data_IF_707007576857
#
_entry.id   IF_707007576857
#
_cell.length_a   1.000
_cell.length_b   1.000
_cell.length_c   1.000
_cell.angle_alpha   90.00
_cell.angle_beta   90.00
_cell.angle_gamma   90.00
#
_symmetry.space_group_name_H-M   'P 1'
#
loop_
_entity.id
_entity.type
_entity.pdbx_description
1 polymer ?
#
# COMPACT_ATOMS: atom_id res chain seq x y z
N UNK A 1 29.53 -24.81 36.53
CA UNK A 1 28.42 -25.29 36.16
C UNK A 1 27.78 -23.88 36.33
N UNK A 2 27.30 -23.31 34.82
CA UNK A 2 26.87 -21.80 34.69
C UNK A 2 25.47 -22.18 33.62
N UNK A 3 24.39 -22.36 33.99
CA UNK A 3 23.35 -22.21 32.99
C UNK A 3 23.22 -21.11 32.75
N UNK A 4 22.91 -20.51 31.52
CA UNK A 4 22.87 -19.66 30.44
C UNK A 4 20.74 -19.89 30.79
N UNK A 5 20.19 -19.08 31.28
CA UNK A 5 18.21 -18.68 31.14
C UNK A 5 17.64 -18.06 29.71
N UNK A 6 17.51 -19.21 29.04
CA UNK A 6 16.72 -19.10 27.77
C UNK A 6 15.46 -17.84 28.29
N UNK A 7 15.97 -17.01 27.44
CA UNK A 7 14.63 -15.38 27.09
C UNK A 7 14.10 -15.96 26.22
N UNK A 8 12.70 -16.41 26.16
CA UNK A 8 12.37 -16.93 24.94
C UNK A 8 11.33 -15.19 25.04
N UNK A 9 12.00 -14.45 24.11
CA UNK A 9 10.56 -13.25 23.64
C UNK A 9 9.72 -13.79 22.05
N UNK A 10 8.64 -13.96 22.68
CA UNK A 10 7.29 -14.75 22.00
C UNK A 10 6.55 -13.03 22.07
N UNK A 11 7.24 -12.25 21.81
CA UNK A 11 6.09 -10.82 21.23
C UNK A 11 4.78 -11.11 20.27
N UNK A 12 4.07 -11.68 21.11
CA UNK A 12 2.81 -12.22 20.17
C UNK A 12 2.10 -11.36 20.41
N UNK A 13 2.26 -10.02 18.96
CA UNK A 13 1.15 -8.67 19.50
C UNK A 13 -0.04 -9.73 19.09
N UNK A 14 -1.02 -9.19 20.24
CA UNK A 14 -2.48 -9.67 19.77
C UNK A 14 -2.73 -8.24 18.55
N UNK A 15 -3.19 -8.88 17.29
CA UNK A 15 -4.08 -7.97 16.50
C UNK A 15 -5.40 -7.73 17.05
N UNK A 16 -5.42 -6.65 18.12
CA UNK A 16 -6.79 -6.42 18.14
C UNK A 16 -7.80 -6.23 16.89
N UNK A 17 -8.28 -7.20 16.48
CA UNK A 17 -9.56 -6.85 15.33
C UNK A 17 -10.88 -6.11 15.58
N UNK A 18 -10.62 -4.79 16.22
CA UNK A 18 -11.88 -4.03 16.23
C UNK A 18 -11.85 -3.62 14.87
N UNK A 19 -13.20 -4.24 14.53
CA UNK A 19 -13.97 -4.06 13.29
C UNK A 19 -13.86 -2.84 12.49
N UNK A 20 -12.94 -2.05 11.92
CA UNK A 20 -12.32 -0.84 11.32
C UNK A 20 -12.96 -0.69 10.05
N UNK A 21 -14.38 -1.63 9.89
CA UNK A 21 -15.42 -1.70 8.51
C UNK A 21 -16.33 -0.30 8.86
N UNK A 22 -16.98 -0.14 7.81
CA UNK A 22 -18.29 1.09 8.11
C UNK A 22 -18.54 0.64 6.54
N UNK A 23 -20.04 0.91 6.60
CA UNK A 23 -20.77 0.81 4.97
C UNK A 23 -20.09 1.70 3.93
N UNK A 24 -20.05 1.78 2.97
CA UNK A 24 -19.58 2.67 2.01
C UNK A 24 -20.67 3.94 1.75
N UNK A 25 -19.99 5.07 2.40
CA UNK A 25 -21.62 6.34 2.69
C UNK A 25 -21.58 6.91 1.64
N UNK A 26 -20.81 7.36 0.46
CA UNK A 26 -21.04 7.57 -0.66
C UNK A 26 -21.94 6.87 -1.61
N UNK A 27 -22.22 5.64 -1.08
CA UNK A 27 -22.84 4.82 -2.15
C UNK A 27 -24.19 5.13 -1.20
N UNK A 28 -24.32 4.74 -0.38
CA UNK A 28 -25.35 4.26 0.48
C UNK A 28 -26.39 5.51 1.07
N UNK A 29 -25.39 6.58 1.22
CA UNK A 29 -25.83 7.73 2.20
C UNK A 29 -25.20 7.51 3.84
N UNK A 30 -25.23 8.55 4.45
CA UNK A 30 -24.92 8.49 6.01
C UNK A 30 -25.84 7.55 6.64
N UNK A 31 -27.37 7.63 6.27
CA UNK A 31 -28.53 7.24 7.44
C UNK A 31 -29.38 6.06 6.58
N UNK A 32 -28.74 5.23 5.72
CA UNK A 32 -29.15 4.09 4.89
C UNK A 32 -29.26 3.00 5.95
N UNK A 33 -30.23 2.15 5.69
CA UNK A 33 -29.97 0.72 6.97
C UNK A 33 -29.61 -0.16 6.88
N UNK A 34 -28.58 -0.05 5.39
CA UNK A 34 -27.13 -1.03 5.45
C UNK A 34 -26.12 -0.55 6.34
N UNK A 35 -26.46 0.67 7.02
CA UNK A 35 -25.17 1.39 7.81
C UNK A 35 -25.70 1.39 9.17
N UNK A 36 -26.91 0.72 9.20
CA UNK A 36 -27.49 0.83 10.68
C UNK A 36 -27.82 -0.89 10.92
N UNK A 37 -27.05 -1.77 10.49
CA UNK A 37 -27.69 -3.10 10.78
C UNK A 37 -26.77 -4.15 11.23
N UNK A 38 -25.96 -3.76 11.41
CA UNK A 38 -24.61 -5.43 11.65
C UNK A 38 -24.22 -5.38 12.95
N UNK A 39 -24.87 -5.54 13.82
CA UNK A 39 -24.55 -6.80 14.64
C UNK A 39 -23.62 -7.39 14.20
N UNK A 40 -22.29 -7.78 13.76
CA UNK A 40 -21.37 -8.84 13.32
C UNK A 40 -21.90 -10.44 14.17
N UNK A 41 -22.94 -11.08 14.10
CA UNK A 41 -23.47 -12.22 14.24
C UNK A 41 -22.73 -13.20 14.44
N UNK A 42 -21.73 -13.28 15.02
CA UNK A 42 -19.71 -14.21 15.24
C UNK A 42 -20.68 -15.83 15.20
N UNK A 43 -21.91 -16.43 15.14
CA UNK A 43 -22.52 -17.12 15.85
C UNK A 43 -23.37 -17.72 14.24
N UNK A 44 -23.65 -17.10 13.49
CA UNK A 44 -24.59 -18.30 12.27
C UNK A 44 -23.97 -19.08 11.68
N UNK A 45 -23.87 -20.39 12.08
CA UNK A 45 -23.46 -22.16 11.41
C UNK A 45 -24.58 -22.16 9.81
N UNK A 46 -24.97 -21.10 9.54
CA UNK A 46 -25.68 -21.39 8.55
C UNK A 46 -24.94 -20.65 7.22
N UNK A 47 -24.85 -21.53 5.96
CA UNK A 47 -24.74 -20.70 4.63
C UNK A 47 -26.14 -20.23 4.27
N UNK A 48 -26.70 -19.93 4.68
CA UNK A 48 -27.59 -19.51 4.00
C UNK A 48 -27.02 -17.58 3.22
N UNK A 49 -28.09 -17.62 1.93
CA UNK A 49 -27.55 -16.67 0.90
C UNK A 49 -27.62 -15.12 1.62
N UNK A 50 -26.46 -14.90 2.17
CA UNK A 50 -25.96 -13.47 2.19
C UNK A 50 -26.16 -13.14 1.09
N UNK A 51 -27.42 -11.50 1.66
CA UNK A 51 -27.40 -10.39 0.52
C UNK A 51 -26.07 -9.76 0.02
N UNK A 52 -25.59 -10.49 -1.33
CA UNK A 52 -23.82 -10.62 -1.34
C UNK A 52 -23.64 -9.12 -1.34
N UNK A 53 -24.47 -8.15 -1.65
CA UNK A 53 -24.58 -6.39 -1.79
C UNK A 53 -24.26 -5.71 -1.41
N UNK A 54 -23.81 -5.80 0.18
CA UNK A 54 -22.95 -5.27 1.01
C UNK A 54 -21.19 -4.60 1.09
N UNK A 55 -21.65 -3.32 0.54
CA UNK A 55 -20.05 -1.97 0.19
C UNK A 55 -19.44 -1.46 1.39
N UNK A 56 -18.46 -1.98 2.06
CA UNK A 56 -17.49 -1.19 3.13
C UNK A 56 -16.74 -0.24 2.23
N UNK A 57 -16.50 0.75 3.57
CA UNK A 57 -15.28 1.21 3.39
C UNK A 57 -14.68 1.05 5.09
N UNK A 58 -13.23 1.31 4.91
CA UNK A 58 -12.49 0.70 6.14
C UNK A 58 -11.89 2.28 6.17
N UNK A 59 -12.14 2.40 8.29
CA UNK A 59 -11.93 3.63 8.52
C UNK A 59 -10.77 3.94 8.86
N UNK A 60 -9.54 3.40 8.65
CA UNK A 60 -8.12 2.91 9.22
C UNK A 60 -7.36 2.80 7.96
N UNK A 61 -6.50 3.63 7.68
CA UNK A 61 -5.58 3.79 6.68
C UNK A 61 -4.36 2.89 6.82
N UNK A 62 -4.22 1.82 6.25
CA UNK A 62 -2.88 1.00 5.92
C UNK A 62 -1.93 1.95 6.20
N UNK A 63 -1.09 1.80 6.89
CA UNK A 63 0.53 2.86 6.96
C UNK A 63 1.41 2.39 5.98
N UNK A 64 2.41 3.01 5.33
CA UNK A 64 3.52 2.32 4.59
C UNK A 64 4.50 3.61 4.50
N UNK A 65 5.96 3.09 4.74
CA UNK A 65 7.09 4.02 4.91
C UNK A 65 7.57 4.21 3.86
N UNK A 66 8.29 5.36 3.50
CA UNK A 66 8.85 6.11 2.19
C UNK A 66 10.01 4.70 1.79
N UNK A 67 10.04 3.99 0.79
CA UNK A 67 11.22 3.63 0.59
C UNK A 67 12.26 4.41 -0.02
N UNK A 68 12.05 5.88 -0.49
CA UNK A 68 12.87 6.92 -1.07
C UNK A 68 13.52 7.63 0.36
N UNK A 69 13.23 7.80 1.39
CA UNK A 69 13.62 8.21 2.54
C UNK A 69 13.35 9.41 2.47
N UNK A 70 12.36 10.04 2.12
CA UNK A 70 12.68 11.36 1.42
C UNK A 70 12.87 11.82 0.27
N UNK A 71 13.95 11.16 -0.29
CA UNK A 71 14.77 11.73 -0.89
C UNK A 71 14.19 12.67 -1.78
N UNK A 72 12.80 12.16 -2.29
CA UNK A 72 12.19 12.78 -3.28
C UNK A 72 11.09 13.97 -3.10
N UNK A 73 11.17 14.20 -1.58
CA UNK A 73 10.06 15.19 -1.12
C UNK A 73 9.95 16.27 -1.84
N UNK A 74 10.85 16.52 -2.55
CA UNK A 74 10.76 17.95 -3.83
C UNK A 74 10.52 18.11 -4.98
N UNK A 75 9.75 16.98 -5.33
CA UNK A 75 9.68 16.28 -6.78
C UNK A 75 8.50 16.16 -6.83
N UNK A 76 7.79 16.15 -7.80
CA UNK A 76 6.61 15.86 -7.83
C UNK A 76 6.12 14.41 -8.79
N UNK A 77 6.33 13.45 -8.44
CA UNK A 77 5.99 12.16 -8.99
C UNK A 77 5.08 12.20 -9.63
N UNK A 78 4.76 11.98 -11.62
CA UNK A 78 3.60 11.43 -11.94
C UNK A 78 3.62 10.08 -12.47
N UNK A 79 4.49 9.33 -12.97
CA UNK A 79 4.73 8.37 -13.44
C UNK A 79 5.37 7.33 -12.52
N UNK A 80 5.21 5.92 -12.63
CA UNK A 80 5.51 4.77 -11.84
C UNK A 80 5.70 3.48 -13.13
N UNK A 81 6.61 2.90 -13.18
CA UNK A 81 6.62 1.34 -13.65
C UNK A 81 7.85 0.77 -12.85
N UNK A 82 7.80 -0.67 -12.90
CA UNK A 82 8.68 -1.24 -12.29
C UNK A 82 8.84 -3.04 -12.86
N UNK A 83 10.26 -3.47 -12.88
CA UNK A 83 10.34 -4.25 -13.13
C UNK A 83 11.24 -5.05 -12.12
N UNK A 84 11.68 -6.73 -12.82
CA UNK A 84 12.50 -7.37 -11.88
C UNK A 84 13.81 -7.38 -13.20
N UNK A 85 14.87 -7.07 -12.82
CA UNK A 85 16.33 -7.92 -13.22
C UNK A 85 17.19 -8.41 -12.37
N UNK A 86 17.40 -9.89 -12.66
CA UNK A 86 18.21 -10.67 -11.68
C UNK A 86 17.28 -10.83 -10.04
N UNK A 87 18.23 -10.32 -9.13
CA UNK A 87 17.22 -10.19 -7.72
C UNK A 87 17.28 -8.69 -7.18
N UNK A 88 17.11 -7.67 -8.09
CA UNK A 88 16.96 -6.36 -8.05
C UNK A 88 15.67 -6.03 -8.52
N UNK A 89 14.73 -5.39 -7.81
CA UNK A 89 13.34 -4.76 -8.34
C UNK A 89 14.02 -2.93 -8.70
N UNK A 90 13.27 -2.91 -9.69
CA UNK A 90 14.02 -1.70 -10.37
C UNK A 90 12.81 -0.74 -10.61
N UNK A 91 12.58 0.55 -10.09
CA UNK A 91 11.29 1.27 -10.46
C UNK A 91 11.75 2.27 -11.90
N UNK A 92 11.19 2.45 -12.75
CA UNK A 92 11.19 3.83 -13.38
C UNK A 92 10.21 4.85 -12.86
N UNK A 93 10.70 5.61 -12.89
CA UNK A 93 10.10 7.19 -12.50
C UNK A 93 9.56 8.06 -13.15
N UNK A 94 8.94 8.80 -13.46
CA UNK A 94 9.19 9.90 -14.30
C UNK A 94 8.61 11.31 -13.02
N UNK A 95 8.47 12.39 -13.30
CA UNK A 95 8.64 13.37 -13.18
C UNK A 95 7.72 14.50 -13.83
N UNK A 96 7.17 15.42 -12.87
CA UNK A 96 6.10 16.78 -13.76
C UNK A 96 7.23 17.45 -14.44
N UNK A 97 8.48 17.61 -14.12
CA UNK A 97 8.92 18.48 -15.07
C UNK A 97 9.86 17.69 -16.34
N UNK A 98 9.12 16.59 -16.55
CA UNK A 98 9.47 15.66 -17.89
C UNK A 98 10.60 14.79 -17.50
N UNK A 99 11.45 14.40 -16.61
CA UNK A 99 12.53 13.74 -16.16
C UNK A 99 11.96 12.47 -15.70
N UNK A 100 12.85 11.44 -16.58
CA UNK A 100 12.84 10.40 -16.19
C UNK A 100 14.06 9.70 -15.63
N UNK A 101 13.91 8.80 -14.76
CA UNK A 101 14.56 7.96 -13.51
C UNK A 101 14.37 6.41 -13.36
N UNK A 102 16.01 5.49 -13.21
CA UNK A 102 15.80 4.34 -12.67
C UNK A 102 16.48 4.51 -11.45
N UNK A 103 15.73 3.25 -10.77
CA UNK A 103 16.00 3.43 -9.21
C UNK A 103 15.74 1.90 -9.00
N UNK A 104 17.06 1.66 -8.17
CA UNK A 104 16.99 0.24 -7.49
C UNK A 104 16.09 0.31 -6.21
N UNK A 105 14.97 -0.74 -6.09
CA UNK A 105 14.61 -0.15 -5.38
C UNK A 105 14.46 -0.87 -3.75
N UNK A 106 15.30 -0.33 -2.71
CA UNK A 106 15.69 -1.35 -1.52
C UNK A 106 15.84 -0.32 -0.27
N UNK A 107 15.85 -1.42 0.83
CA UNK A 107 14.83 -0.58 1.72
C UNK A 107 16.29 0.04 2.77
N UNK A 108 17.30 -0.37 2.66
CA UNK A 108 18.38 -0.05 3.13
C UNK A 108 19.39 0.80 2.45
N UNK A 109 19.14 0.89 1.27
CA UNK A 109 20.59 1.48 0.24
C UNK A 109 20.03 2.93 0.15
N UNK A 110 21.21 3.52 0.33
CA UNK A 110 20.90 4.92 -0.69
C UNK A 110 20.00 5.02 -2.08
N UNK A 111 19.47 6.23 -2.10
CA UNK A 111 18.45 6.60 -3.49
C UNK A 111 19.63 6.75 -4.43
N UNK A 112 20.27 6.33 -5.23
CA UNK A 112 21.06 6.77 -6.40
C UNK A 112 20.08 5.78 -7.74
N UNK A 113 19.69 7.01 -8.39
CA UNK A 113 19.39 6.88 -9.73
C UNK A 113 20.23 6.41 -10.42
N UNK A 114 20.74 5.14 -11.24
CA UNK A 114 21.29 4.55 -12.27
C UNK A 114 21.36 5.41 -13.95
N UNK A 115 19.79 5.51 -13.64
CA UNK A 115 19.36 6.43 -15.05
C UNK A 115 18.74 7.71 -14.35
N UNK A 116 19.05 8.70 -15.31
CA UNK A 116 18.45 10.20 -14.87
C UNK A 116 18.72 11.06 -15.82
N UNK A 117 17.82 11.54 -16.91
CA UNK A 117 17.36 12.36 -18.06
C UNK A 117 16.13 13.19 -18.35
N UNK A 118 15.85 14.32 -19.08
CA UNK A 118 15.14 14.65 -19.80
C UNK A 118 14.40 14.01 -20.61
N UNK A 119 13.28 13.73 -20.47
CA UNK A 119 12.64 13.31 -21.87
C UNK A 119 12.46 14.80 -22.58
N UNK A 120 11.52 15.04 -21.80
CA UNK A 120 11.10 16.65 -22.14
C UNK A 120 10.46 17.75 -21.33
N UNK A 121 10.23 18.68 -21.72
CA UNK A 121 9.61 19.45 -21.23
C UNK A 121 8.37 19.71 -20.73
N UNK A 122 7.51 18.23 -20.98
CA UNK A 122 6.33 17.93 -20.16
C UNK A 122 6.17 16.88 -19.07
N UNK A 123 5.45 17.40 -17.87
CA UNK A 123 5.32 16.09 -17.15
C UNK A 123 4.64 14.54 -17.85
N UNK A 124 5.66 13.70 -17.22
CA UNK A 124 5.61 12.07 -17.96
C UNK A 124 4.59 11.99 -17.28
N UNK A 125 3.19 10.81 -18.38
CA UNK A 125 2.33 10.25 -18.28
C UNK A 125 2.36 9.02 -17.29
N UNK A 126 1.04 9.00 -16.30
CA UNK A 126 1.34 8.05 -15.32
C UNK A 126 0.57 6.38 -16.41
N UNK A 127 0.24 6.27 -17.36
CA UNK A 127 -0.29 5.65 -18.04
C UNK A 127 1.10 5.48 -19.23
N UNK A 128 1.64 3.91 -18.59
CA UNK A 128 2.78 3.18 -18.96
C UNK A 128 2.84 1.81 -19.15
N UNK A 129 3.75 1.50 -20.52
CA UNK A 129 3.36 -0.11 -20.88
C UNK A 129 5.22 -0.28 -20.70
N UNK A 130 4.81 -1.30 -19.77
CA UNK A 130 6.18 -2.39 -20.08
C UNK A 130 5.63 -3.65 -20.28
N UNK A 131 6.71 -3.84 -21.28
CA UNK A 131 7.32 -4.81 -22.43
C UNK A 131 7.99 -6.04 -20.84
N UNK A 132 6.95 -7.45 -21.13
CA UNK A 132 8.29 -8.36 -20.80
C UNK A 132 8.72 -9.89 -21.95
#
# INVERSE_FOLDING_TARGET
VHSPSNMSMTSSTRLSTKTTDRCLQHFYGPNHEHCFNRTLLRNSIGCEERSDEYRTEFTTALQRVDLFMGRLNHVLLTSISTFIKGDLTIANLGTYEGRFMQVVLFRTRQFNPHVNFLLGSYPVSAEVIVEH
#
